data_IF_171731035957
#
_entry.id   IF_171731035957
#
_cell.length_a   1.000
_cell.length_b   1.000
_cell.length_c   1.000
_cell.angle_alpha   90.00
_cell.angle_beta   90.00
_cell.angle_gamma   90.00
#
_symmetry.space_group_name_H-M   'P 1'
#
loop_
_entity.id
_entity.type
_entity.pdbx_description
1 polymer ?
#
# COMPACT_ATOMS: atom_id res chain seq x y z
N UNK A 1 6.61 -2.84 1.66
CA UNK A 1 7.08 -1.84 0.65
C UNK A 1 8.19 -1.99 -0.57
N UNK A 2 8.84 -3.27 -0.14
CA UNK A 2 10.19 -3.32 -1.31
C UNK A 2 9.03 -3.52 -2.49
N UNK A 3 8.35 -4.64 -2.89
CA UNK A 3 7.72 -5.46 -3.95
C UNK A 3 7.09 -4.24 -4.61
N UNK A 4 6.65 -3.07 -4.03
CA UNK A 4 5.91 -1.88 -4.44
C UNK A 4 7.23 -1.47 -5.70
N UNK A 5 8.61 -1.16 -4.83
CA UNK A 5 9.43 -0.04 -5.57
C UNK A 5 10.32 -1.22 -6.33
N UNK A 6 9.66 -2.65 -6.53
CA UNK A 6 10.72 -3.10 -7.85
C UNK A 6 9.59 -3.50 -8.75
N UNK A 7 8.26 -3.24 -8.37
CA UNK A 7 7.41 -2.82 -10.03
C UNK A 7 7.42 -1.47 -10.29
N UNK A 8 8.18 -0.56 -9.80
CA UNK A 8 7.89 0.89 -10.45
C UNK A 8 8.73 1.08 -11.75
N UNK A 9 10.45 0.01 -11.44
CA UNK A 9 10.89 0.29 -13.08
C UNK A 9 10.24 -0.75 -14.36
N UNK A 10 9.63 -1.52 -13.66
CA UNK A 10 9.10 -2.39 -14.54
C UNK A 10 7.73 -2.12 -15.43
N UNK A 11 6.62 -1.31 -14.51
CA UNK A 11 5.89 -0.48 -15.04
C UNK A 11 6.64 0.46 -16.27
N UNK A 12 7.69 1.20 -15.73
CA UNK A 12 7.84 2.41 -16.48
C UNK A 12 9.02 1.85 -17.95
N UNK A 13 8.81 0.51 -17.61
CA UNK A 13 9.71 0.12 -18.72
C UNK A 13 8.58 -0.36 -19.96
N UNK A 14 7.72 -1.08 -18.86
CA UNK A 14 6.06 -1.64 -20.13
C UNK A 14 5.87 -0.32 -20.37
N UNK A 15 5.64 0.93 -19.63
CA UNK A 15 4.49 2.30 -20.47
C UNK A 15 5.87 2.88 -21.50
N UNK A 16 7.10 3.10 -21.38
CA UNK A 16 7.82 3.28 -22.79
C UNK A 16 7.92 2.40 -24.18
N UNK A 17 7.50 0.73 -23.71
CA UNK A 17 7.29 0.00 -25.17
C UNK A 17 6.03 0.70 -25.35
N UNK A 18 5.12 0.45 -24.75
CA UNK A 18 3.63 0.82 -24.90
C UNK A 18 3.90 2.57 -26.10
N UNK A 19 4.23 3.86 -25.56
CA UNK A 19 4.63 4.87 -26.24
C UNK A 19 5.51 4.28 -27.03
N UNK A 20 6.03 3.74 -27.29
CA UNK A 20 7.26 3.38 -28.53
C UNK A 20 5.93 2.82 -29.79
N UNK A 21 5.35 1.55 -29.15
CA UNK A 21 4.19 1.46 -29.68
C UNK A 21 2.96 1.98 -30.67
N UNK A 22 1.90 2.76 -29.60
CA UNK A 22 1.40 3.44 -30.40
C UNK A 22 2.00 4.93 -31.00
N UNK A 23 3.14 5.29 -30.57
CA UNK A 23 3.14 6.42 -31.38
C UNK A 23 3.40 6.22 -32.72
N UNK A 24 4.17 4.84 -33.33
CA UNK A 24 4.32 4.77 -34.40
C UNK A 24 2.77 4.36 -35.36
N UNK A 25 1.72 4.34 -34.63
CA UNK A 25 0.28 4.23 -34.95
C UNK A 25 -0.43 5.11 -34.85
N UNK A 26 -0.60 6.10 -34.07
CA UNK A 26 -1.19 7.70 -33.89
C UNK A 26 -0.64 8.81 -34.67
N UNK A 27 0.76 8.64 -35.05
CA UNK A 27 1.57 10.10 -35.14
C UNK A 27 1.66 9.96 -36.54
N UNK A 28 0.82 11.12 -37.52
CA UNK A 28 0.72 11.20 -38.89
C UNK A 28 1.60 12.40 -39.14
N UNK A 29 2.73 12.57 -39.60
CA UNK A 29 3.61 14.04 -39.99
C UNK A 29 5.16 13.38 -40.11
N UNK A 30 5.63 14.70 -40.16
CA UNK A 30 7.44 14.44 -39.79
C UNK A 30 7.50 14.23 -38.38
N UNK A 31 8.40 13.31 -38.76
CA UNK A 31 8.84 12.37 -37.16
C UNK A 31 9.72 13.42 -36.98
N UNK A 32 9.32 15.01 -36.95
CA UNK A 32 10.82 15.73 -36.35
C UNK A 32 10.46 16.09 -34.68
N UNK A 33 11.58 15.84 -34.07
CA UNK A 33 11.77 15.83 -32.20
C UNK A 33 11.89 16.79 -31.73
N UNK A 34 11.07 17.03 -31.01
CA UNK A 34 11.66 17.71 -29.89
C UNK A 34 12.96 18.94 -29.53
N UNK A 35 13.64 17.47 -29.50
CA UNK A 35 14.96 17.76 -29.54
C UNK A 35 15.27 19.56 -30.17
N UNK A 36 15.00 18.96 -31.58
CA UNK A 36 15.38 20.07 -32.92
C UNK A 36 14.47 20.83 -33.10
N UNK A 37 13.69 21.54 -32.10
CA UNK A 37 13.30 22.72 -32.03
C UNK A 37 13.66 23.61 -30.60
N UNK A 38 13.15 24.81 -31.02
CA UNK A 38 13.29 25.69 -30.10
C UNK A 38 12.90 25.66 -28.42
N UNK A 39 11.80 24.73 -28.67
CA UNK A 39 11.34 24.12 -27.00
C UNK A 39 11.79 23.47 -26.31
N UNK A 40 13.45 23.12 -27.27
CA UNK A 40 14.23 22.09 -26.44
C UNK A 40 14.73 22.18 -24.91
N UNK A 41 15.55 23.59 -24.52
CA UNK A 41 15.89 24.06 -23.46
C UNK A 41 14.61 24.04 -22.75
N UNK A 42 13.17 24.42 -22.57
CA UNK A 42 12.09 24.70 -21.91
C UNK A 42 11.63 23.27 -21.39
N UNK A 43 11.76 22.43 -22.60
CA UNK A 43 11.27 21.22 -22.62
C UNK A 43 12.20 20.48 -21.04
N UNK A 44 13.59 21.16 -21.65
CA UNK A 44 14.73 20.03 -20.16
C UNK A 44 14.14 21.03 -18.86
N UNK A 45 14.37 22.01 -18.85
CA UNK A 45 14.27 23.15 -17.36
C UNK A 45 13.02 22.54 -16.77
N UNK A 46 11.85 22.35 -17.03
CA UNK A 46 10.64 21.81 -17.04
C UNK A 46 11.01 20.39 -16.50
N UNK A 47 11.48 19.44 -17.50
CA UNK A 47 11.44 17.96 -16.73
C UNK A 47 13.06 18.19 -15.80
N UNK A 48 13.47 18.94 -15.66
CA UNK A 48 14.88 19.20 -14.63
C UNK A 48 14.01 19.37 -12.98
N UNK A 49 13.18 20.15 -13.35
CA UNK A 49 12.66 20.75 -12.04
C UNK A 49 11.60 19.82 -11.48
N UNK A 50 10.46 19.29 -12.35
CA UNK A 50 9.90 17.88 -12.32
C UNK A 50 10.67 17.10 -11.32
N UNK A 51 11.64 16.27 -12.17
CA UNK A 51 12.90 15.91 -11.55
C UNK A 51 12.61 15.70 -10.05
N UNK A 52 13.39 17.01 -9.83
CA UNK A 52 13.80 17.66 -8.78
C UNK A 52 12.61 17.70 -7.37
N UNK A 53 11.40 17.77 -7.83
CA UNK A 53 10.18 17.85 -7.10
C UNK A 53 10.09 16.39 -6.92
N UNK A 54 9.75 15.58 -7.98
CA UNK A 54 9.41 14.36 -7.60
C UNK A 54 10.41 13.76 -6.76
N UNK A 55 11.65 13.62 -6.47
CA UNK A 55 12.88 13.05 -6.42
C UNK A 55 12.72 13.44 -4.13
N UNK A 56 11.97 14.81 -4.11
CA UNK A 56 11.72 15.68 -3.00
C UNK A 56 10.59 14.71 -2.65
N UNK A 57 9.46 14.68 -2.91
CA UNK A 57 8.56 14.06 -2.79
C UNK A 57 8.42 12.69 -1.99
N UNK A 58 9.78 11.49 -2.60
CA UNK A 58 9.95 10.55 -2.94
C UNK A 58 11.09 10.14 -1.26
N UNK A 59 11.86 10.77 -1.39
CA UNK A 59 12.88 11.19 -0.30
C UNK A 59 11.86 11.93 1.34
N UNK A 60 10.68 12.64 1.03
CA UNK A 60 9.47 12.93 1.94
C UNK A 60 8.83 12.06 2.43
N UNK A 61 8.70 11.28 1.41
CA UNK A 61 7.69 9.98 1.62
C UNK A 61 8.08 9.15 2.91
N UNK A 62 9.21 8.83 2.45
CA UNK A 62 10.27 7.56 3.14
C UNK A 62 10.61 8.23 4.74
N UNK A 63 11.16 9.71 4.69
CA UNK A 63 11.15 10.55 5.72
C UNK A 63 9.80 10.10 7.21
N UNK A 64 8.60 10.42 6.10
CA UNK A 64 7.20 10.51 7.06
C UNK A 64 7.02 9.03 7.15
N UNK A 65 7.50 7.97 6.81
CA UNK A 65 6.51 6.15 6.36
C UNK A 65 5.60 6.69 6.03
N UNK A 66 5.00 7.54 4.46
CA UNK A 66 3.98 8.42 4.17
C UNK A 66 3.40 6.94 3.60
N UNK A 67 1.73 6.75 3.78
CA UNK A 67 1.01 5.89 3.58
C UNK A 67 1.23 6.11 1.86
N UNK A 68 0.64 4.41 1.58
CA UNK A 68 -0.29 3.92 0.18
C UNK A 68 -0.37 5.15 -0.60
N UNK A 69 -1.00 5.67 -0.35
CA UNK A 69 -1.86 6.90 -0.70
C UNK A 69 -1.28 8.21 -1.14
N UNK A 70 -0.26 8.48 -0.46
CA UNK A 70 0.78 9.37 -0.92
C UNK A 70 1.68 9.59 -2.08
N UNK A 71 2.04 7.74 -1.99
CA UNK A 71 2.80 7.19 -3.72
C UNK A 71 1.75 7.61 -4.82
N UNK A 72 0.76 7.32 -4.82
CA UNK A 72 -0.03 6.44 -5.58
C UNK A 72 -0.77 8.56 -6.01
N UNK A 73 -0.76 9.32 -5.26
CA UNK A 73 -1.64 10.62 -5.54
C UNK A 73 0.07 10.99 -6.47
N UNK A 74 1.41 11.14 -5.99
CA UNK A 74 2.72 11.46 -6.46
C UNK A 74 2.94 11.01 -7.96
N UNK A 75 2.07 9.64 -7.62
CA UNK A 75 3.00 9.40 -9.36
C UNK A 75 1.72 9.60 -10.51
N UNK A 76 0.48 9.96 -9.93
CA UNK A 76 -0.53 10.47 -10.58
C UNK A 76 -0.13 11.77 -11.35
N UNK A 77 0.09 12.53 -10.45
CA UNK A 77 0.57 14.01 -10.48
C UNK A 77 1.55 13.95 -11.09
N UNK A 78 2.62 13.15 -11.20
CA UNK A 78 4.10 13.05 -12.28
C UNK A 78 3.88 13.06 -13.37
N UNK A 79 2.50 11.84 -13.75
CA UNK A 79 2.11 11.41 -14.86
C UNK A 79 1.32 12.90 -15.72
N UNK A 80 0.28 13.58 -15.14
CA UNK A 80 -0.38 14.93 -15.22
C UNK A 80 0.48 15.59 -16.04
N UNK A 81 1.86 16.18 -15.30
CA UNK A 81 2.22 16.99 -15.13
C UNK A 81 3.52 16.82 -16.34
N UNK A 82 4.18 15.67 -16.05
CA UNK A 82 5.17 15.40 -17.12
C UNK A 82 4.64 15.18 -18.76
N UNK A 83 3.34 14.37 -18.74
CA UNK A 83 2.51 14.37 -20.05
C UNK A 83 1.90 15.61 -20.70
N UNK A 84 1.76 16.50 -19.52
CA UNK A 84 1.08 17.60 -19.77
C UNK A 84 1.69 18.78 -20.76
N UNK A 85 2.69 18.90 -20.27
CA UNK A 85 4.05 20.01 -20.26
C UNK A 85 4.66 19.25 -22.12
N UNK A 86 5.00 18.10 -21.56
CA UNK A 86 4.89 17.34 -23.07
C UNK A 86 4.14 17.67 -24.31
N UNK A 87 2.94 17.13 -23.70
CA UNK A 87 2.00 17.76 -25.29
C UNK A 87 1.62 19.06 -25.34
N UNK A 88 1.76 20.18 -24.66
CA UNK A 88 1.29 21.73 -24.54
C UNK A 88 2.63 21.77 -25.79
N UNK A 89 3.69 21.28 -25.66
CA UNK A 89 5.15 21.74 -26.17
C UNK A 89 5.11 20.37 -27.71
N UNK A 90 4.89 19.96 -27.52
CA UNK A 90 4.51 18.94 -28.95
C UNK A 90 3.35 19.97 -29.83
N UNK A 91 2.19 19.87 -28.87
CA UNK A 91 1.20 21.29 -29.82
C UNK A 91 1.80 22.47 -30.36
N UNK A 92 2.36 22.80 -29.69
CA UNK A 92 3.50 24.33 -29.65
C UNK A 92 3.96 24.05 -30.64
N UNK A 93 5.52 23.03 -31.14
CA UNK A 93 6.39 23.24 -31.65
C UNK A 93 6.32 22.19 -32.61
N UNK A 94 5.60 21.29 -32.44
CA UNK A 94 5.52 20.49 -33.42
C UNK A 94 4.24 20.19 -34.42
N UNK A 95 4.24 20.53 -35.76
CA UNK A 95 3.03 20.17 -36.29
C UNK A 95 2.53 18.85 -36.41
N UNK A 96 1.09 19.00 -36.86
CA UNK A 96 0.31 17.57 -36.79
C UNK A 96 0.15 16.76 -35.22
N UNK A 97 -0.66 15.83 -35.02
CA UNK A 97 -1.24 14.93 -33.98
C UNK A 97 -0.62 13.98 -32.74
N UNK A 98 0.48 14.38 -32.66
CA UNK A 98 1.62 14.18 -31.82
C UNK A 98 1.20 14.08 -30.64
N UNK A 99 0.55 15.28 -30.17
CA UNK A 99 0.22 15.61 -28.60
C UNK A 99 -1.12 14.95 -28.47
N UNK A 100 -1.94 14.54 -29.23
CA UNK A 100 -3.12 13.78 -29.38
C UNK A 100 -2.46 12.05 -28.70
N UNK A 101 -1.36 11.82 -29.52
CA UNK A 101 -0.73 10.21 -28.61
C UNK A 101 -0.70 10.72 -27.25
N UNK A 102 0.57 11.81 -27.43
CA UNK A 102 0.42 11.74 -25.87
C UNK A 102 -0.18 12.04 -25.15
N UNK A 103 -1.19 13.18 -24.85
CA UNK A 103 -2.38 13.17 -24.27
C UNK A 103 -3.21 11.65 -24.21
N UNK A 104 -3.26 10.72 -25.02
CA UNK A 104 -3.72 9.18 -24.78
C UNK A 104 -2.85 8.61 -23.60
N UNK A 105 -1.70 9.15 -24.03
CA UNK A 105 -0.84 8.07 -23.15
C UNK A 105 -0.95 8.69 -21.52
N UNK A 106 -0.93 9.78 -21.57
CA UNK A 106 -0.86 10.30 -19.90
C UNK A 106 -2.16 10.00 -19.52
N UNK A 107 -3.28 9.85 -20.20
CA UNK A 107 -4.45 9.07 -19.72
C UNK A 107 -4.76 7.11 -19.31
N UNK A 108 -3.98 6.76 -20.21
CA UNK A 108 -3.25 5.40 -20.11
C UNK A 108 -2.55 5.23 -18.98
N UNK A 109 -1.30 5.86 -18.86
CA UNK A 109 -1.15 5.81 -17.69
C UNK A 109 -1.38 5.92 -16.22
N UNK A 110 -2.36 6.80 -16.47
CA UNK A 110 -2.75 7.35 -14.62
C UNK A 110 -4.01 6.12 -14.95
N UNK A 111 -4.59 5.48 -15.57
CA UNK A 111 -5.38 4.40 -15.71
C UNK A 111 -4.84 3.49 -15.22
N UNK A 112 -3.67 3.36 -15.44
CA UNK A 112 -2.60 1.71 -15.39
C UNK A 112 -2.31 2.00 -13.49
N UNK A 113 -1.94 3.07 -13.58
CA UNK A 113 -1.47 3.52 -12.21
C UNK A 113 -2.54 3.22 -10.84
N UNK A 114 -3.43 3.50 -11.69
CA UNK A 114 -4.73 4.40 -10.90
C UNK A 114 -5.59 2.30 -10.37
N UNK A 115 -5.34 1.94 -11.64
CA UNK A 115 -5.93 0.04 -11.59
C UNK A 115 -4.59 -0.99 -11.12
N UNK A 116 -3.57 -0.94 -11.19
CA UNK A 116 -2.56 -1.32 -10.74
C UNK A 116 -2.55 -0.84 -8.59
N UNK A 117 -2.71 0.16 -8.27
CA UNK A 117 -2.78 0.44 -7.02
C UNK A 117 -4.04 -0.29 -6.35
N UNK A 118 -4.96 -0.21 -7.35
CA UNK A 118 -6.57 -0.56 -6.30
C UNK A 118 -5.93 -2.48 -6.52
N UNK A 119 -5.60 -2.67 -7.34
CA UNK A 119 -5.25 -4.44 -7.41
C UNK A 119 -3.87 -4.31 -6.05
N UNK A 120 -3.10 -4.10 -5.53
CA UNK A 120 -2.50 -4.27 -4.93
C UNK A 120 -3.21 -3.26 -3.32
N UNK A 121 -4.11 -2.79 -3.46
CA UNK A 121 -4.61 -2.29 -2.30
C UNK A 121 -5.52 -3.75 -1.53
N UNK A 122 -6.74 -3.92 -2.73
CA UNK A 122 -7.49 -5.56 -2.27
C UNK A 122 -6.58 -6.69 -2.51
N UNK A 123 -5.36 -6.73 -2.35
CA UNK A 123 -4.11 -8.19 -2.38
C UNK A 123 -3.45 -8.25 -0.81
N UNK A 124 -3.87 -6.52 -0.33
CA UNK A 124 -3.65 -6.57 1.06
C UNK A 124 -4.54 -6.56 2.03
N UNK A 125 -5.71 -6.40 1.23
CA UNK A 125 -6.98 -6.65 2.63
C UNK A 125 -7.06 -7.99 3.04
N UNK A 126 -7.18 -8.66 3.88
CA UNK A 126 -7.49 -9.19 4.86
C UNK A 126 -9.31 -9.38 5.66
N UNK A 127 -9.30 -10.41 6.54
CA UNK A 127 -10.18 -10.10 7.74
C UNK A 127 -8.81 -10.97 8.87
N UNK A 128 -9.71 -10.41 10.34
CA UNK A 128 -8.78 -11.10 11.49
C UNK A 128 -9.01 -12.49 11.56
N UNK A 129 -10.18 -13.42 11.09
CA UNK A 129 -10.58 -14.42 10.77
C UNK A 129 -9.94 -15.07 9.93
N UNK A 130 -9.68 -14.50 8.52
CA UNK A 130 -8.40 -15.17 7.78
C UNK A 130 -7.02 -15.17 8.61
N UNK A 131 -6.81 -14.26 9.31
CA UNK A 131 -5.33 -14.67 10.05
C UNK A 131 -5.16 -15.18 10.77
N UNK A 132 -6.46 -15.57 11.87
CA UNK A 132 -6.65 -16.72 12.79
C UNK A 132 -6.66 -17.36 11.92
N UNK A 133 -7.36 -18.23 10.99
CA UNK A 133 -7.78 -19.50 10.49
C UNK A 133 -5.92 -19.56 9.40
N UNK A 134 -4.88 -18.68 9.38
CA UNK A 134 -3.47 -18.89 8.77
C UNK A 134 -2.87 -19.67 10.06
N UNK A 135 -2.89 -18.85 11.27
CA UNK A 135 -1.94 -18.86 11.95
C UNK A 135 -2.46 -20.83 12.74
N UNK A 136 -3.46 -20.67 13.40
CA UNK A 136 -4.40 -21.40 14.19
C UNK A 136 -4.72 -22.16 13.00
N UNK A 137 -4.03 -23.98 12.62
CA UNK A 137 -4.46 -24.88 12.21
C UNK A 137 -6.07 -24.97 12.56
N UNK A 138 -6.92 -25.43 11.64
CA UNK A 138 -8.44 -25.97 11.92
C UNK A 138 -8.63 -26.72 12.40
N UNK A 139 -7.81 -27.76 12.80
CA UNK A 139 -7.37 -29.06 13.56
C UNK A 139 -7.34 -28.99 14.90
N UNK A 140 -6.54 -27.83 15.24
CA UNK A 140 -6.31 -27.46 16.54
C UNK A 140 -6.86 -26.92 17.32
N UNK A 141 -7.15 -27.04 18.47
CA UNK A 141 -7.64 -26.93 19.48
C UNK A 141 -7.32 -25.74 20.69
N UNK A 142 -7.77 -24.70 20.55
CA UNK A 142 -7.28 -23.84 21.41
C UNK A 142 -7.81 -23.68 23.13
N UNK A 143 -6.28 -24.30 23.70
CA UNK A 143 -6.86 -24.41 25.14
C UNK A 143 -6.69 -23.27 26.29
N UNK A 144 -5.84 -21.79 26.25
CA UNK A 144 -6.22 -20.93 26.69
C UNK A 144 -5.52 -19.67 25.92
N UNK A 145 -6.32 -19.00 26.47
CA UNK A 145 -6.07 -17.27 25.93
C UNK A 145 -4.99 -16.28 27.14
N UNK A 146 -3.98 -16.32 26.85
CA UNK A 146 -3.36 -15.08 28.04
C UNK A 146 -3.56 -13.59 27.32
N UNK A 147 -3.84 -12.93 28.24
CA UNK A 147 -3.43 -11.22 27.65
C UNK A 147 -2.94 -10.46 28.57
N UNK A 148 -1.88 -9.35 27.92
CA UNK A 148 -1.49 -8.76 29.32
C UNK A 148 -1.23 -6.70 28.53
N UNK A 149 -1.16 -6.40 29.47
CA UNK A 149 -1.06 -5.44 28.62
C UNK A 149 1.19 -5.13 28.42
N UNK A 150 1.12 -4.52 27.52
CA UNK A 150 2.74 -3.73 27.36
C UNK A 150 3.34 -4.02 28.68
N UNK A 151 2.66 -3.09 29.52
CA UNK A 151 3.42 -2.55 31.02
C UNK A 151 3.83 -3.65 31.77
N UNK A 152 3.52 -4.82 31.33
CA UNK A 152 2.83 -5.80 32.25
C UNK A 152 2.43 -5.90 33.60
N UNK A 153 1.48 -4.42 33.82
CA UNK A 153 0.68 -4.01 34.82
C UNK A 153 -0.53 -4.82 35.42
N UNK A 154 -1.12 -5.40 34.01
CA UNK A 154 -2.15 -6.33 34.45
C UNK A 154 -1.88 -7.24 33.21
N UNK A 155 -2.59 -8.80 33.63
CA UNK A 155 -2.62 -9.66 33.01
C UNK A 155 -4.25 -10.42 33.17
N UNK A 156 -4.54 -11.08 32.15
CA UNK A 156 -5.69 -12.20 32.39
C UNK A 156 -5.19 -13.30 31.62
N UNK A 157 -5.53 -15.09 32.16
CA UNK A 157 -5.33 -15.96 31.39
C UNK A 157 -6.87 -16.66 31.86
N UNK A 158 -7.20 -17.08 30.75
CA UNK A 158 -8.68 -17.92 30.62
C UNK A 158 -8.62 -19.18 29.82
N UNK A 159 -8.95 -19.95 29.62
CA UNK A 159 -9.48 -21.02 29.67
C UNK A 159 -11.16 -21.57 29.84
N UNK A 160 -12.10 -19.96 29.53
CA UNK A 160 -13.18 -19.95 29.42
C UNK A 160 -13.72 -20.17 27.31
N UNK A 161 -14.18 -21.42 27.22
CA UNK A 161 -14.69 -21.21 25.84
C UNK A 161 -15.31 -20.00 25.38
N UNK A 162 -16.11 -19.26 26.21
CA UNK A 162 -17.19 -18.71 25.61
C UNK A 162 -16.00 -17.38 25.57
N UNK A 163 -15.20 -16.79 26.40
CA UNK A 163 -14.50 -16.27 25.85
C UNK A 163 -13.85 -15.86 25.34
N UNK A 164 -12.90 -17.25 25.02
CA UNK A 164 -12.38 -17.57 23.37
C UNK A 164 -13.06 -17.33 22.15
N UNK A 165 -14.23 -18.25 22.62
CA UNK A 165 -15.12 -17.47 21.16
C UNK A 165 -15.01 -16.35 20.72
N UNK A 166 -15.29 -15.14 22.06
CA UNK A 166 -15.54 -14.11 21.88
C UNK A 166 -14.07 -13.01 21.42
N UNK A 167 -12.90 -13.48 21.46
CA UNK A 167 -11.92 -13.41 21.28
C UNK A 167 -11.38 -13.11 19.98
N UNK A 168 -11.96 -14.99 19.48
CA UNK A 168 -11.02 -15.30 18.11
C UNK A 168 -12.42 -15.44 17.32
N UNK A 169 -13.91 -15.73 17.37
CA UNK A 169 -14.40 -15.27 16.26
C UNK A 169 -15.29 -14.62 15.91
N UNK A 170 -15.96 -13.62 17.01
CA UNK A 170 -16.20 -12.12 16.98
C UNK A 170 -16.18 -11.04 15.98
N UNK A 171 -14.88 -10.65 16.30
CA UNK A 171 -14.27 -9.89 15.22
C UNK A 171 -13.87 -10.88 13.80
N UNK A 172 -14.13 -11.95 13.47
CA UNK A 172 -13.56 -12.54 12.18
C UNK A 172 -14.04 -11.29 11.23
N UNK A 173 -14.76 -10.82 11.18
CA UNK A 173 -15.24 -10.03 9.98
C UNK A 173 -14.58 -8.34 9.98
N UNK A 174 -13.47 -8.23 10.82
CA UNK A 174 -12.83 -7.27 11.15
C UNK A 174 -12.01 -7.00 10.30
N UNK A 175 -11.88 -6.10 8.99
CA UNK A 175 -11.33 -5.59 7.54
C UNK A 175 -9.98 -4.98 7.99
N UNK A 176 -8.45 -5.64 8.30
CA UNK A 176 -7.35 -5.95 7.76
C UNK A 176 -6.70 -5.37 6.82
N UNK A 177 -5.69 -4.43 7.11
CA UNK A 177 -4.82 -3.81 5.76
C UNK A 177 -3.36 -4.33 6.05
N UNK A 178 -2.93 -5.35 5.42
CA UNK A 178 -0.97 -5.67 5.53
C UNK A 178 -0.49 -3.72 5.39
N UNK A 179 -0.04 -3.80 6.56
CA UNK A 179 1.03 -2.40 6.77
C UNK A 179 2.61 -3.05 6.99
N UNK A 180 3.37 -2.32 6.65
CA UNK A 180 4.92 -2.26 7.22
C UNK A 180 4.79 -2.19 8.81
N UNK A 181 5.67 -2.69 9.86
CA UNK A 181 5.73 -2.82 10.74
C UNK A 181 5.96 -1.56 11.31
N UNK A 182 5.35 -0.87 12.52
CA UNK A 182 5.65 0.02 13.32
C UNK A 182 4.68 -0.57 14.52
N UNK A 183 6.17 -1.08 15.50
CA UNK A 183 5.29 -1.70 16.73
C UNK A 183 4.56 -0.47 17.63
N UNK A 184 3.24 -0.57 18.02
CA UNK A 184 2.64 0.06 18.82
C UNK A 184 1.32 -0.51 19.11
N UNK A 185 1.72 -1.63 19.95
CA UNK A 185 0.29 -2.46 20.72
C UNK A 185 -0.02 -1.85 22.19
N UNK A 186 -1.35 -2.10 22.57
CA UNK A 186 -1.58 -1.80 23.83
C UNK A 186 -1.20 -3.27 24.56
N UNK A 187 -1.34 -4.29 23.98
CA UNK A 187 -1.89 -5.29 24.57
C UNK A 187 -1.62 -6.50 23.92
N UNK A 188 -0.48 -7.23 24.35
CA UNK A 188 -0.19 -8.63 23.78
C UNK A 188 -0.83 -9.67 24.65
N UNK A 189 -1.33 -10.46 22.94
CA UNK A 189 -2.11 -11.32 23.32
C UNK A 189 -1.31 -12.81 22.59
N UNK A 190 -1.26 -13.88 23.73
CA UNK A 190 -0.80 -15.22 23.50
C UNK A 190 -1.89 -15.83 23.61
N UNK A 191 -1.85 -17.08 22.18
CA UNK A 191 -2.81 -18.32 21.82
C UNK A 191 -2.30 -19.11 22.40
N UNK A 192 -2.78 -20.32 23.19
CA UNK A 192 -2.25 -21.51 23.65
C UNK A 192 -2.77 -23.01 22.73
N UNK A 193 -2.31 -23.21 21.96
CA UNK A 193 -3.22 -24.75 21.18
C UNK A 193 -2.40 -25.76 21.89
N UNK A 194 -2.54 -27.47 21.67
CA UNK A 194 -2.66 -28.13 21.61
C UNK A 194 -0.74 -28.52 21.90
N UNK A 195 -0.39 -27.94 20.51
CA UNK A 195 0.44 -28.15 20.11
C UNK A 195 1.92 -27.05 20.05
N UNK A 196 1.38 -25.82 19.89
CA UNK A 196 2.11 -24.65 19.15
C UNK A 196 1.28 -23.44 20.71
N UNK A 197 2.39 -21.96 20.27
CA UNK A 197 1.66 -21.11 20.80
C UNK A 197 1.75 -19.25 20.27
N UNK A 198 0.86 -18.78 20.21
CA UNK A 198 0.72 -17.77 18.79
C UNK A 198 0.76 -16.67 19.47
N UNK A 199 1.93 -15.45 19.06
CA UNK A 199 1.62 -14.19 19.54
C UNK A 199 1.21 -13.17 18.95
N UNK A 200 0.05 -12.57 19.45
CA UNK A 200 -0.52 -10.95 18.36
C UNK A 200 0.19 -9.73 19.20
N UNK A 201 0.08 -8.51 18.93
CA UNK A 201 0.41 -7.34 19.43
C UNK A 201 -1.18 -6.35 19.23
N UNK A 202 -1.69 -5.76 20.26
CA UNK A 202 -3.05 -5.24 19.75
C UNK A 202 -2.88 -3.78 20.01
N UNK A 203 -3.19 -2.91 19.38
CA UNK A 203 -3.10 -1.94 19.15
C UNK A 203 -4.58 -1.28 19.18
N UNK A 204 -4.64 -0.01 19.45
CA UNK A 204 -6.14 0.93 18.82
C UNK A 204 -6.61 0.74 17.27
N UNK A 205 -5.83 0.77 16.89
CA UNK A 205 -6.10 0.71 15.21
C UNK A 205 -5.00 -0.39 14.69
N UNK A 206 -4.37 -0.97 15.15
CA UNK A 206 -3.22 -2.33 14.73
C UNK A 206 -3.53 -3.55 15.03
N UNK A 207 -3.68 -4.67 14.38
CA UNK A 207 -2.78 -6.05 15.13
C UNK A 207 -1.15 -6.33 14.52
N UNK A 208 -0.72 -6.65 14.85
CA UNK A 208 0.87 -7.24 14.59
C UNK A 208 0.85 -8.44 15.00
N UNK A 209 1.02 -9.38 13.99
CA UNK A 209 0.80 -11.31 14.31
C UNK A 209 3.11 -11.34 13.89
N UNK A 210 3.35 -11.93 14.89
CA UNK A 210 4.46 -12.19 14.95
C UNK A 210 4.56 -14.24 14.37
N UNK A 211 5.56 -14.36 13.03
CA UNK A 211 5.35 -15.10 12.29
C UNK A 211 7.32 -15.29 11.70
N UNK A 212 7.77 -17.06 11.95
CA UNK A 212 8.90 -17.21 12.32
C UNK A 212 10.36 -15.95 12.07
N UNK A 213 9.91 -14.97 13.58
CA UNK A 213 11.04 -13.96 13.67
C UNK A 213 10.62 -13.03 12.68
N UNK A 214 9.83 -12.40 11.72
CA UNK A 214 9.32 -11.47 10.84
C UNK A 214 7.86 -10.87 11.59
N UNK A 215 7.80 -9.63 11.80
CA UNK A 215 6.55 -8.95 12.57
C UNK A 215 5.59 -7.87 11.06
N UNK A 216 4.61 -9.28 11.03
CA UNK A 216 3.51 -8.59 9.97
C UNK A 216 2.31 -7.62 10.64
N UNK A 217 2.30 -6.30 10.36
CA UNK A 217 1.40 -5.52 10.93
C UNK A 217 -0.05 -5.02 10.01
N UNK A 218 -1.01 -5.30 10.53
CA UNK A 218 -2.34 -5.37 10.03
C UNK A 218 -2.96 -3.63 10.54
N UNK A 219 -3.20 -2.88 9.82
CA UNK A 219 -4.00 -1.64 10.23
C UNK A 219 -5.71 -2.33 9.80
N UNK A 220 -6.47 -1.57 11.06
CA UNK A 220 -7.88 -1.95 11.09
C UNK A 220 -8.36 -0.56 10.23
N UNK A 221 -9.42 -1.34 9.86
CA UNK A 221 -9.97 0.13 8.73
C UNK A 221 -11.53 0.40 9.42
N UNK A 222 -11.85 -0.29 10.53
CA UNK A 222 -12.63 0.12 11.50
C UNK A 222 -12.61 0.03 12.48
N UNK A 223 -14.07 0.37 13.46
CA UNK A 223 -13.74 -0.16 14.96
C UNK A 223 -13.00 -1.75 14.98
N UNK A 224 -11.89 -0.65 15.97
CA UNK A 224 -11.30 -2.63 16.47
C UNK A 224 -12.18 -2.97 17.72
N UNK A 225 -13.24 -3.96 17.28
CA UNK A 225 -13.59 -4.46 18.14
C UNK A 225 -13.14 -5.46 19.22
N UNK A 226 -12.08 -6.18 18.98
CA UNK A 226 -11.64 -6.81 19.51
C UNK A 226 -10.42 -5.84 20.61
N UNK A 227 -10.32 -4.77 20.36
CA UNK A 227 -9.32 -4.18 21.05
C UNK A 227 -10.45 -3.52 22.29
N UNK A 228 -11.66 -3.23 21.87
CA UNK A 228 -12.45 -2.90 23.55
C UNK A 228 -13.28 -3.98 24.08
N UNK A 229 -12.77 -5.27 23.07
CA UNK A 229 -13.61 -6.24 24.41
C UNK A 229 -12.04 -6.44 25.04
N UNK A 230 -10.79 -6.86 25.10
CA UNK A 230 -9.64 -7.18 25.80
C UNK A 230 -9.57 -6.07 26.47
N UNK A 231 -9.94 -4.68 26.31
CA UNK A 231 -9.54 -3.37 27.69
C UNK A 231 -10.93 -3.49 28.55
N UNK A 232 -12.40 -3.80 27.70
CA UNK A 232 -13.49 -4.36 29.03
C UNK A 232 -13.32 -5.42 29.75
N UNK A 233 -12.42 -6.89 29.42
CA UNK A 233 -11.93 -7.54 30.05
C UNK A 233 -11.16 -7.62 31.19
N UNK A 234 -9.70 -6.48 31.05
CA UNK A 234 -8.68 -6.57 31.98
C UNK A 234 -9.10 -4.93 32.77
N UNK A 235 -10.35 -4.86 32.78
CA UNK A 235 -10.49 -3.07 33.52
C UNK A 235 -11.59 -4.18 34.39
N UNK A 236 -12.10 -5.17 34.54
CA UNK A 236 -13.34 -5.56 35.58
C UNK A 236 -12.21 -5.98 37.35
#
# INVERSE_FOLDING_TARGET
MNALLTLIPIILSVLQGIEHFVGKRLVTGEEKKLSETEGKTLARVARTILGLFLLGAILFSFSLNMQYEFLRNVLVFAFIVGYGIKAVMEWKYLEGTKHVATVTFMCLSVAAVLGSFHLIYERNLTTYGAVMAEVIDQEETVKSINIETLDQSSSIETEDERLIAEILSDPAEMVLFETSPVPLGSYHLTVHTENNQFQFYIGDDSLVKREFGTLIEYEILKDNELYRLIKSELEK
#
